data_IF_043484744184
#
_entry.id   IF_043484744184
#
_cell.length_a   1.000
_cell.length_b   1.000
_cell.length_c   1.000
_cell.angle_alpha   90.00
_cell.angle_beta   90.00
_cell.angle_gamma   90.00
#
_symmetry.space_group_name_H-M   'P 1'
#
loop_
_entity.id
_entity.type
_entity.pdbx_description
1 polymer ?
#
# COMPACT_ATOMS: atom_id res chain seq x y z
N UNK A 1 6.73 27.37 -10.51
CA UNK A 1 7.66 26.19 -10.51
C UNK A 1 6.50 25.02 -9.96
N UNK A 2 5.67 24.19 -10.47
CA UNK A 2 4.47 23.20 -9.75
C UNK A 2 4.76 22.89 -8.88
N UNK A 3 4.84 22.79 -7.44
CA UNK A 3 5.63 21.90 -6.18
C UNK A 3 5.05 20.36 -6.71
N UNK A 4 5.91 19.46 -7.18
CA UNK A 4 5.93 18.17 -7.27
C UNK A 4 5.09 17.67 -6.27
N UNK A 5 3.63 17.09 -6.33
CA UNK A 5 3.51 16.30 -4.90
C UNK A 5 4.29 14.90 -4.59
N UNK A 6 4.49 14.91 -3.58
CA UNK A 6 5.70 13.63 -2.70
C UNK A 6 5.29 12.35 -3.32
N UNK A 7 5.89 11.61 -3.39
CA UNK A 7 5.42 10.80 -4.51
C UNK A 7 4.91 9.32 -2.78
N UNK A 8 3.69 8.77 -3.07
CA UNK A 8 3.10 7.99 -1.91
C UNK A 8 3.01 6.98 -2.89
N UNK A 9 3.03 5.32 -2.04
CA UNK A 9 2.85 4.26 -1.80
C UNK A 9 2.11 3.77 -1.12
N UNK A 10 0.44 3.16 -1.39
CA UNK A 10 -0.21 2.73 -0.36
C UNK A 10 0.46 1.16 -0.87
N UNK A 11 0.01 0.12 0.38
CA UNK A 11 0.78 -0.84 0.49
C UNK A 11 -0.73 -2.17 1.03
N UNK A 12 -1.09 -2.84 0.17
CA UNK A 12 -2.38 -3.57 0.56
C UNK A 12 -1.86 -4.84 1.61
N UNK A 13 -2.80 -4.56 2.97
CA UNK A 13 -2.38 -5.55 3.94
C UNK A 13 -3.95 -6.14 3.99
N UNK A 14 -3.95 -7.71 4.04
CA UNK A 14 -5.23 -8.44 4.06
C UNK A 14 -4.76 -10.14 4.77
N UNK A 15 -5.87 -10.33 5.06
CA UNK A 15 -6.08 -11.39 5.71
C UNK A 15 -5.23 -12.68 4.99
N UNK A 16 -3.91 -13.39 5.80
CA UNK A 16 -3.22 -14.27 5.41
C UNK A 16 -2.58 -13.64 4.17
N UNK A 17 -2.16 -12.26 3.72
CA UNK A 17 -0.72 -11.31 2.91
C UNK A 17 0.26 -12.48 3.34
N UNK A 18 1.52 -12.23 2.71
CA UNK A 18 2.61 -12.53 3.31
C UNK A 18 3.45 -11.57 3.62
N UNK A 19 4.19 -11.97 4.78
CA UNK A 19 4.51 -10.97 5.52
C UNK A 19 5.71 -10.07 4.90
N UNK A 20 6.55 -11.06 4.34
CA UNK A 20 7.91 -10.00 3.99
C UNK A 20 7.44 -9.27 2.75
N UNK A 21 6.57 -8.95 2.00
CA UNK A 21 6.05 -8.84 0.77
C UNK A 21 5.67 -7.37 0.44
N UNK A 22 4.76 -7.27 2.04
CA UNK A 22 4.68 -5.54 2.30
C UNK A 22 5.14 -5.20 3.58
N UNK A 23 5.88 -5.72 4.19
CA UNK A 23 7.05 -5.00 5.11
C UNK A 23 8.45 -5.08 4.76
N UNK A 24 9.27 -5.46 3.65
CA UNK A 24 10.18 -5.28 3.40
C UNK A 24 10.20 -4.06 2.51
N UNK A 25 9.24 -3.54 1.42
CA UNK A 25 9.34 -2.34 1.16
C UNK A 25 8.86 -1.53 2.18
N UNK A 26 8.45 -1.46 2.75
CA UNK A 26 7.72 -0.30 4.03
C UNK A 26 8.81 -0.20 5.05
N UNK A 27 9.99 -1.24 4.83
CA UNK A 27 11.18 -0.93 5.42
C UNK A 27 11.95 -0.22 4.58
N UNK A 28 12.12 -0.13 3.91
CA UNK A 28 12.94 0.79 2.36
C UNK A 28 12.78 1.58 2.51
N UNK A 29 11.39 1.93 2.32
CA UNK A 29 10.93 3.31 1.76
C UNK A 29 10.85 4.40 3.64
N UNK A 30 11.03 3.65 4.45
CA UNK A 30 11.09 4.17 5.94
C UNK A 30 12.36 4.62 6.08
N UNK A 31 13.29 4.24 5.36
CA UNK A 31 14.65 4.48 5.50
C UNK A 31 14.64 5.32 3.98
N UNK A 32 14.45 5.27 2.84
CA UNK A 32 14.45 6.37 1.88
C UNK A 32 13.89 7.45 2.04
N UNK A 33 12.83 7.77 3.14
CA UNK A 33 12.04 9.49 3.91
C UNK A 33 13.57 10.11 4.66
N UNK A 34 14.66 9.71 4.86
CA UNK A 34 15.92 10.36 5.39
C UNK A 34 16.40 10.72 3.85
N UNK A 35 16.28 10.36 2.93
CA UNK A 35 16.76 11.39 1.73
C UNK A 35 16.15 11.88 0.67
N UNK A 36 14.72 11.71 0.77
CA UNK A 36 13.44 12.07 0.14
C UNK A 36 12.81 12.45 1.23
N UNK A 37 12.32 13.49 1.89
CA UNK A 37 11.02 13.22 2.92
C UNK A 37 9.28 13.66 2.28
N UNK A 38 9.87 13.75 1.24
CA UNK A 38 8.42 13.84 0.45
C UNK A 38 7.78 12.34 -0.20
N UNK A 39 8.69 11.44 0.19
CA UNK A 39 8.47 10.11 -0.23
C UNK A 39 7.61 9.75 0.96
N UNK A 40 6.18 9.13 1.01
CA UNK A 40 5.55 8.72 1.78
C UNK A 40 4.62 7.41 1.35
N UNK A 41 4.86 6.23 2.79
CA UNK A 41 4.49 4.62 2.19
C UNK A 41 3.59 4.90 3.63
N UNK A 42 2.11 4.05 3.28
CA UNK A 42 0.93 3.26 4.52
C UNK A 42 0.43 2.28 3.90
N UNK A 43 0.15 1.68 4.72
CA UNK A 43 -0.90 0.44 4.68
C UNK A 43 -2.40 0.75 4.57
N UNK A 44 -2.99 0.13 3.65
CA UNK A 44 -4.49 0.04 3.24
C UNK A 44 -4.71 -1.39 3.43
N UNK A 45 -6.13 -1.55 3.81
CA UNK A 45 -7.11 -2.45 4.00
C UNK A 45 -8.38 -2.89 3.91
N UNK A 46 -9.22 -3.53 3.46
CA UNK A 46 -10.76 -3.50 3.90
C UNK A 46 -11.07 -2.73 4.72
N UNK A 47 -10.57 -2.40 6.12
CA UNK A 47 -11.68 -1.64 7.17
C UNK A 47 -10.45 -1.26 8.42
N UNK A 48 -10.46 -0.49 9.13
CA UNK A 48 -9.36 0.08 10.24
C UNK A 48 -8.97 -1.46 10.91
N UNK A 49 -9.75 -2.70 11.15
CA UNK A 49 -9.42 -3.54 12.02
C UNK A 49 -8.22 -3.76 11.77
N UNK A 50 -7.79 -4.47 13.00
CA UNK A 50 -6.11 -4.97 12.72
C UNK A 50 -6.21 -6.00 12.07
N UNK A 51 -5.52 -6.30 11.12
CA UNK A 51 -5.35 -7.79 10.02
C UNK A 51 -4.36 -9.03 10.60
N UNK A 52 -5.23 -10.02 10.23
CA UNK A 52 -4.06 -11.43 10.93
C UNK A 52 -3.45 -11.72 9.82
N UNK A 53 -2.13 -11.33 9.22
CA UNK A 53 -1.37 -11.85 8.22
C UNK A 53 -1.23 -13.49 8.52
N UNK A 54 -0.45 -14.06 7.45
CA UNK A 54 -0.30 -15.44 7.01
C UNK A 54 0.84 -16.21 8.24
N UNK A 55 1.23 -15.40 8.31
CA UNK A 55 2.58 -15.78 9.70
C UNK A 55 1.39 -15.67 11.29
N UNK A 56 0.48 -14.95 11.27
CA UNK A 56 -0.31 -14.69 12.57
C UNK A 56 -0.07 -13.61 12.93
N UNK A 57 0.90 -13.10 12.38
CA UNK A 57 1.45 -11.32 12.90
C UNK A 57 0.03 -10.72 12.36
N UNK A 58 -0.42 -9.94 13.48
CA UNK A 58 -1.72 -8.48 13.46
C UNK A 58 -0.87 -7.21 12.82
N UNK A 59 -1.63 -6.62 12.02
CA UNK A 59 -1.02 -5.55 11.74
C UNK A 59 -1.78 -4.33 11.50
N UNK A 60 -2.16 -3.42 11.92
CA UNK A 60 -2.63 -2.20 11.86
C UNK A 60 -3.12 -1.20 10.54
N UNK A 61 -3.95 -0.96 9.76
CA UNK A 61 -3.50 -0.18 8.64
C UNK A 61 -3.46 1.20 8.85
N UNK A 62 -3.41 2.21 8.09
CA UNK A 62 -3.52 3.26 8.46
C UNK A 62 -5.01 3.72 7.71
N UNK A 63 -5.32 3.23 6.71
CA UNK A 63 -6.12 3.32 6.22
C UNK A 63 -7.35 2.24 5.30
N UNK A 64 -8.45 2.26 5.48
CA UNK A 64 -9.40 1.84 4.93
C UNK A 64 -9.70 2.17 2.83
N UNK A 65 -10.59 1.34 2.25
CA UNK A 65 -10.50 1.51 0.52
C UNK A 65 -11.69 2.74 0.74
N UNK A 66 -12.55 2.89 1.99
CA UNK A 66 -13.42 4.14 2.05
C UNK A 66 -12.63 4.97 2.27
N UNK A 67 -11.67 5.51 2.76
CA UNK A 67 -11.37 6.71 2.67
C UNK A 67 -9.98 7.13 2.03
N UNK A 68 -10.07 6.37 0.75
CA UNK A 68 -9.82 6.44 -0.85
C UNK A 68 -8.55 7.52 -0.75
N UNK A 69 -7.26 7.59 -0.03
CA UNK A 69 -6.01 7.57 0.49
C UNK A 69 -5.66 7.96 -1.09
N UNK A 70 -4.98 9.27 -1.58
CA UNK A 70 -4.49 9.49 -2.95
C UNK A 70 -3.09 8.56 -2.41
N UNK A 71 -2.61 8.20 -3.89
CA UNK A 71 -1.44 7.56 -4.05
C UNK A 71 -0.65 7.20 -5.29
N UNK A 72 0.23 7.50 -5.44
CA UNK A 72 0.81 6.97 -7.11
C UNK A 72 1.56 6.22 -7.18
N UNK A 73 1.28 4.63 -6.24
CA UNK A 73 2.03 3.61 -6.59
C UNK A 73 1.14 2.51 -5.47
N UNK A 74 0.45 1.45 -5.67
CA UNK A 74 -0.12 0.38 -5.51
C UNK A 74 0.61 -0.67 -5.13
N UNK A 75 1.27 -1.14 -3.71
CA UNK A 75 1.74 -2.56 -3.67
C UNK A 75 0.55 -3.67 -3.28
N UNK A 76 0.70 -5.09 -4.21
CA UNK A 76 -0.36 -5.92 -3.93
C UNK A 76 0.46 -6.80 -3.37
N UNK A 77 0.59 -7.51 -1.85
CA UNK A 77 1.12 -8.79 -1.39
C UNK A 77 0.91 -9.57 -2.13
N UNK A 78 1.67 -11.04 -2.44
CA UNK A 78 1.47 -12.05 -2.27
C UNK A 78 0.57 -12.98 -0.96
N UNK A 79 0.43 -14.23 -1.18
CA UNK A 79 -0.34 -14.94 -0.14
C UNK A 79 -1.96 -15.57 -0.51
N UNK A 80 -2.34 -16.45 0.45
CA UNK A 80 -3.07 -17.07 0.15
C UNK A 80 -4.51 -16.08 0.39
N UNK A 81 -5.80 -16.22 -0.59
CA UNK A 81 -6.21 -15.09 -1.26
C UNK A 81 -6.31 -13.71 -2.23
N UNK A 82 -4.61 -13.77 -2.82
CA UNK A 82 -4.27 -13.05 -3.73
C UNK A 82 -5.25 -13.17 -5.03
N UNK A 83 -5.64 -14.44 -5.15
CA UNK A 83 -6.83 -13.81 -6.27
C UNK A 83 -8.36 -13.11 -6.35
N UNK A 84 -8.31 -12.77 -4.66
CA UNK A 84 -9.64 -11.83 -4.63
C UNK A 84 -9.12 -10.60 -4.47
N UNK A 85 -8.45 -9.97 -5.66
CA UNK A 85 -7.66 -8.67 -5.75
C UNK A 85 -8.51 -7.78 -5.93
N UNK A 86 -8.82 -6.53 -4.70
CA UNK A 86 -9.64 -5.02 -4.43
C UNK A 86 -9.19 -4.80 -6.11
N UNK A 87 -10.11 -4.43 -7.32
CA UNK A 87 -10.05 -3.82 -8.46
C UNK A 87 -9.74 -2.16 -7.69
N UNK A 88 -8.86 -1.36 -7.46
CA UNK A 88 -8.16 -0.35 -8.03
C UNK A 88 -7.93 -0.22 -9.14
N UNK A 89 -9.19 0.71 -9.86
CA UNK A 89 -8.96 1.64 -11.20
C UNK A 89 -7.86 0.87 -12.52
N UNK A 90 -8.53 -0.19 -12.71
CA UNK A 90 -8.16 -1.04 -13.79
C UNK A 90 -6.45 -1.75 -13.07
N UNK A 91 -5.93 -1.78 -12.13
CA UNK A 91 -5.34 -2.40 -11.74
C UNK A 91 -5.17 -3.65 -11.13
N UNK A 92 -4.58 -4.67 -12.09
CA UNK A 92 -4.42 -6.00 -12.15
C UNK A 92 -2.89 -6.65 -12.19
N UNK A 93 -2.45 -6.44 -11.37
CA UNK A 93 -0.74 -7.37 -10.91
C UNK A 93 -0.32 -6.63 -9.43
N UNK A 94 0.83 -7.66 -8.98
CA UNK A 94 1.90 -6.93 -7.87
C UNK A 94 1.94 -5.61 -7.45
N UNK A 95 2.08 -4.97 -8.81
CA UNK A 95 2.68 -3.60 -8.60
C UNK A 95 1.65 -2.42 -9.57
N UNK A 96 0.94 -1.82 -9.13
CA UNK A 96 0.28 -0.44 -10.24
C UNK A 96 0.88 0.59 -9.70
N UNK A 97 0.90 1.61 -10.76
CA UNK A 97 0.81 3.23 -10.87
C UNK A 97 -0.34 3.43 -10.84
N UNK A 98 -0.75 4.62 -9.88
CA UNK A 98 -1.98 5.08 -9.74
C UNK A 98 -1.89 6.31 -10.94
N UNK A 99 -2.45 6.78 -11.71
CA UNK A 99 -2.30 8.22 -12.25
C UNK A 99 -3.05 9.11 -11.27
N UNK A 100 -2.34 10.23 -11.42
CA UNK A 100 -3.41 11.05 -10.68
C UNK A 100 -3.64 12.13 -11.38
N UNK A 101 -4.93 12.25 -11.64
CA UNK A 101 -5.93 13.27 -11.79
C UNK A 101 -4.72 14.69 -12.34
N UNK A 102 -5.06 15.45 -13.76
CA UNK A 102 -3.86 16.07 -14.13
C UNK A 102 -3.93 17.47 -13.06
N UNK A 103 -4.79 17.33 -12.42
CA UNK A 103 -4.33 18.64 -11.72
C UNK A 103 -3.97 18.89 -10.07
#
# INVERSE_FOLDING_TARGET
>A
MSKKQGFRVGIYVFKDAEVVDYAAPYGIFSVARRLDPELDVFLVADSLRPVQTQAGLMVHPNYSFNETPDMDAFLIPGGFGTGRKPAINGCINLFCLCPKPPY
#
